data_IF_349583102418
#
_entry.id   IF_349583102418
#
_cell.length_a   1.000
_cell.length_b   1.000
_cell.length_c   1.000
_cell.angle_alpha   90.00
_cell.angle_beta   90.00
_cell.angle_gamma   90.00
#
_symmetry.space_group_name_H-M   'P 1'
#
loop_
_entity.id
_entity.type
_entity.pdbx_description
1 polymer ?
#
# COMPACT_ATOMS: atom_id res chain seq x y z
N UNK A 1 -16.00 9.37 -73.58
CA UNK A 1 -15.61 7.60 -72.85
C UNK A 1 -14.13 7.72 -72.44
N UNK A 2 -13.67 7.95 -71.70
CA UNK A 2 -12.06 7.96 -71.17
C UNK A 2 -12.10 7.24 -69.86
N UNK A 3 -11.30 6.27 -69.57
CA UNK A 3 -11.33 5.21 -69.19
C UNK A 3 -10.35 5.22 -67.96
N UNK A 4 -10.43 5.11 -66.28
CA UNK A 4 -9.57 4.84 -64.90
C UNK A 4 -8.11 4.76 -65.51
N UNK A 5 -7.76 5.34 -64.07
CA UNK A 5 -6.58 4.76 -63.63
C UNK A 5 -6.48 5.22 -62.29
N UNK A 6 -6.38 4.24 -61.31
CA UNK A 6 -6.14 3.97 -59.65
C UNK A 6 -4.59 4.42 -59.48
N UNK A 7 -4.29 4.72 -58.24
CA UNK A 7 -2.87 5.02 -57.74
C UNK A 7 -2.72 3.64 -56.80
N UNK A 8 -1.34 3.30 -57.14
CA UNK A 8 -1.13 2.33 -56.40
C UNK A 8 0.06 2.22 -54.90
N UNK A 9 -0.48 1.89 -54.08
CA UNK A 9 -0.15 1.32 -52.43
C UNK A 9 0.70 2.33 -51.83
N UNK A 10 0.51 2.27 -50.18
CA UNK A 10 0.90 2.25 -49.13
C UNK A 10 1.97 1.57 -48.97
N UNK A 11 3.91 1.30 -49.63
CA UNK A 11 4.88 0.21 -49.14
C UNK A 11 5.59 0.88 -47.99
N UNK A 12 5.32 1.39 -47.23
CA UNK A 12 6.33 2.52 -46.18
C UNK A 12 6.12 1.66 -45.02
N UNK A 13 4.59 1.05 -44.43
CA UNK A 13 4.17 0.44 -43.11
C UNK A 13 4.76 -0.54 -42.48
N UNK A 14 4.73 -1.71 -43.60
CA UNK A 14 5.31 -3.18 -43.76
C UNK A 14 6.80 -3.09 -43.14
N UNK A 15 7.65 -2.72 -43.81
CA UNK A 15 8.84 -3.14 -43.98
C UNK A 15 10.16 -2.55 -42.50
N UNK A 16 8.90 -1.93 -41.67
CA UNK A 16 9.40 -1.21 -40.53
C UNK A 16 8.71 -2.74 -39.33
N UNK A 17 7.95 -3.20 -39.66
CA UNK A 17 7.09 -4.14 -38.82
C UNK A 17 8.45 -5.72 -38.73
N UNK A 18 8.83 -5.73 -40.04
CA UNK A 18 9.70 -6.91 -40.79
C UNK A 18 11.06 -6.87 -39.85
N UNK A 19 11.48 -5.34 -39.96
CA UNK A 19 12.94 -5.12 -39.65
C UNK A 19 12.79 -5.52 -38.54
N UNK A 20 11.84 -5.04 -36.88
CA UNK A 20 11.76 -5.35 -35.87
C UNK A 20 11.48 -6.51 -35.41
N UNK A 21 10.90 -7.61 -36.40
CA UNK A 21 10.43 -9.36 -35.91
C UNK A 21 11.61 -9.70 -35.88
N UNK A 22 12.67 -9.86 -36.19
CA UNK A 22 14.07 -11.16 -35.92
C UNK A 22 14.76 -11.10 -34.49
N UNK A 23 14.79 -10.36 -33.73
CA UNK A 23 15.07 -10.59 -32.26
C UNK A 23 14.39 -9.97 -30.96
N UNK A 24 12.89 -9.42 -31.16
CA UNK A 24 12.39 -9.18 -30.08
C UNK A 24 11.25 -10.14 -29.75
N UNK A 25 11.45 -10.85 -28.71
CA UNK A 25 10.39 -11.72 -28.31
C UNK A 25 9.21 -10.96 -27.79
N UNK A 26 8.65 -11.00 -28.56
CA UNK A 26 6.98 -9.88 -28.62
C UNK A 26 6.38 -10.03 -27.02
N UNK A 27 5.88 -11.45 -27.02
CA UNK A 27 5.41 -12.08 -25.55
C UNK A 27 6.25 -11.86 -24.75
N UNK A 28 7.22 -11.82 -24.20
CA UNK A 28 8.06 -11.59 -23.27
C UNK A 28 8.16 -10.11 -23.00
N UNK A 29 8.04 -9.18 -23.80
CA UNK A 29 7.91 -7.69 -24.25
C UNK A 29 6.37 -7.54 -23.18
N UNK A 30 5.21 -7.94 -24.01
CA UNK A 30 4.12 -7.56 -23.97
C UNK A 30 3.72 -8.25 -22.48
N UNK A 31 4.21 -8.90 -21.57
CA UNK A 31 4.37 -9.57 -20.25
C UNK A 31 4.77 -8.65 -19.45
N UNK A 32 6.20 -7.73 -19.96
CA UNK A 32 7.10 -6.88 -18.64
C UNK A 32 6.00 -5.71 -19.22
N UNK A 33 5.26 -5.20 -20.08
CA UNK A 33 4.28 -4.15 -20.16
C UNK A 33 3.09 -4.21 -19.33
N UNK A 34 2.28 -5.15 -19.46
CA UNK A 34 1.41 -5.41 -18.69
C UNK A 34 1.15 -4.60 -17.62
N UNK A 35 -0.15 -3.68 -17.74
CA UNK A 35 -0.62 -2.91 -16.49
C UNK A 35 -1.72 -3.20 -16.23
N UNK A 36 -2.52 -4.76 -16.10
CA UNK A 36 -3.62 -5.38 -16.04
C UNK A 36 -3.57 -5.25 -13.88
N UNK A 37 -2.55 -5.48 -13.43
CA UNK A 37 -2.34 -5.55 -12.15
C UNK A 37 -2.13 -4.14 -11.34
N UNK A 38 -2.18 -2.72 -12.16
CA UNK A 38 -2.60 -1.73 -11.69
C UNK A 38 -3.17 -0.92 -12.80
N UNK A 39 -4.39 -1.09 -13.29
CA UNK A 39 -5.70 -0.69 -13.59
C UNK A 39 -6.06 0.32 -12.80
N UNK A 40 -6.68 1.89 -12.77
CA UNK A 40 -7.05 2.89 -12.91
C UNK A 40 -8.65 2.53 -11.91
N UNK A 41 -9.27 1.74 -12.62
CA UNK A 41 -10.11 1.21 -11.89
C UNK A 41 -10.69 0.64 -11.04
N UNK A 42 -9.24 -0.31 -10.78
CA UNK A 42 -9.46 -1.06 -9.19
C UNK A 42 -8.29 -0.03 -8.46
N UNK A 43 -7.46 0.86 -8.70
CA UNK A 43 -7.25 2.07 -7.55
C UNK A 43 -8.48 2.76 -6.95
N UNK A 44 -9.59 3.29 -7.79
CA UNK A 44 -9.92 3.84 -7.65
C UNK A 44 -11.61 2.74 -6.57
N UNK A 45 -11.39 1.88 -6.32
CA UNK A 45 -12.28 1.04 -6.47
C UNK A 45 -11.20 0.60 -4.62
N UNK A 46 -10.19 0.00 -4.45
CA UNK A 46 -9.86 0.39 -3.31
C UNK A 46 -9.74 1.60 -2.34
N UNK A 47 -9.50 3.06 -3.30
CA UNK A 47 -9.81 4.20 -2.10
C UNK A 47 -11.34 4.22 -1.94
N UNK A 48 -12.46 3.37 -2.99
CA UNK A 48 -13.58 3.43 -2.08
C UNK A 48 -13.54 2.62 -1.06
N UNK A 49 -12.86 1.32 -1.25
CA UNK A 49 -13.20 0.14 0.27
C UNK A 49 -12.26 0.98 1.19
N UNK A 50 -11.24 2.28 1.25
CA UNK A 50 -10.59 3.34 2.31
C UNK A 50 -12.03 3.67 2.87
N UNK A 51 -13.34 4.46 2.77
CA UNK A 51 -14.03 5.10 3.13
C UNK A 51 -15.13 3.95 3.72
N UNK A 52 -15.73 2.63 2.85
CA UNK A 52 -16.47 2.16 3.16
C UNK A 52 -15.97 1.33 4.46
N UNK A 53 -14.47 1.15 4.14
CA UNK A 53 -14.04 0.18 5.57
C UNK A 53 -14.32 0.65 6.82
N UNK A 54 -13.88 2.44 6.62
CA UNK A 54 -13.37 3.29 7.99
C UNK A 54 -14.98 3.20 8.43
N UNK A 55 -15.65 3.26 7.38
CA UNK A 55 -17.19 3.79 7.94
C UNK A 55 -17.92 2.19 8.79
N UNK A 56 -17.77 0.97 8.09
CA UNK A 56 -18.17 0.31 9.05
C UNK A 56 -17.27 0.25 10.41
N UNK A 57 -15.51 -0.11 10.17
CA UNK A 57 -14.25 -0.14 11.49
C UNK A 57 -15.33 0.97 12.34
N UNK A 58 -15.88 2.46 12.07
CA UNK A 58 -16.35 3.06 13.07
C UNK A 58 -17.73 2.60 13.84
N UNK A 59 -18.39 2.36 12.94
CA UNK A 59 -19.87 1.76 13.33
C UNK A 59 -19.33 -0.28 14.38
N UNK A 60 -18.60 -0.60 14.56
CA UNK A 60 -18.14 -1.92 15.03
C UNK A 60 -17.61 -1.11 16.82
N UNK A 61 -18.91 -1.90 17.73
CA UNK A 61 -18.61 -1.05 19.18
C UNK A 61 -17.64 -2.07 20.10
N UNK A 62 -16.93 -3.18 19.59
CA UNK A 62 -15.54 -4.01 19.61
C UNK A 62 -14.17 -2.99 19.71
N UNK A 63 -14.51 -1.84 18.68
CA UNK A 63 -13.51 -1.10 18.77
C UNK A 63 -13.35 -0.11 19.89
N UNK A 64 -14.18 0.53 20.56
CA UNK A 64 -14.36 1.17 21.32
C UNK A 64 -14.80 0.59 22.84
N UNK A 65 -13.73 0.14 23.11
CA UNK A 65 -13.20 -0.64 24.59
C UNK A 65 -12.18 0.45 25.52
N UNK A 66 -12.54 -0.08 26.84
CA UNK A 66 -11.28 0.53 27.97
C UNK A 66 -10.26 0.31 27.47
N UNK A 67 -9.88 -0.57 27.31
CA UNK A 67 -8.37 -1.10 26.85
C UNK A 67 -7.75 -0.12 25.58
N UNK A 68 -8.55 -0.23 24.20
CA UNK A 68 -8.01 0.13 23.36
C UNK A 68 -8.09 1.60 23.68
N UNK A 69 -9.46 2.42 24.68
CA UNK A 69 -8.69 4.01 24.81
C UNK A 69 -7.30 3.56 25.01
N UNK A 70 -7.25 3.21 26.09
CA UNK A 70 -5.90 3.82 26.93
C UNK A 70 -4.42 3.55 26.05
N UNK A 71 -4.59 2.87 24.71
CA UNK A 71 -3.60 2.46 24.33
C UNK A 71 -3.56 3.01 23.37
N UNK A 72 -4.96 3.79 22.48
CA UNK A 72 -4.96 4.73 21.85
C UNK A 72 -4.41 6.13 22.37
N UNK A 73 -4.69 6.54 23.73
CA UNK A 73 -3.91 7.60 24.34
C UNK A 73 -2.36 8.09 24.58
N UNK A 74 -1.78 6.32 24.96
CA UNK A 74 -0.55 5.74 24.85
C UNK A 74 0.07 6.42 23.49
N UNK A 75 -0.54 6.07 22.33
CA UNK A 75 -0.49 6.08 20.88
C UNK A 75 -0.06 7.77 20.63
N UNK A 76 -1.12 8.41 20.97
CA UNK A 76 -0.88 9.58 20.44
C UNK A 76 0.03 10.54 21.72
N UNK A 77 0.22 10.51 22.95
CA UNK A 77 1.46 10.80 23.55
C UNK A 77 2.80 10.57 23.02
N UNK A 78 2.73 9.38 22.48
CA UNK A 78 4.36 8.57 21.92
C UNK A 78 4.28 9.35 20.35
N UNK A 79 2.88 9.74 19.65
CA UNK A 79 3.06 10.23 18.24
C UNK A 79 3.54 11.86 19.00
N UNK A 80 2.59 12.62 19.97
CA UNK A 80 3.26 13.66 20.02
C UNK A 80 4.88 14.05 20.71
N UNK A 81 5.34 13.02 21.52
CA UNK A 81 6.84 13.23 21.49
C UNK A 81 7.71 12.76 20.46
N UNK A 82 7.38 12.04 19.86
CA UNK A 82 8.52 11.96 18.68
C UNK A 82 8.23 13.23 17.59
N UNK A 83 6.91 13.54 17.43
CA UNK A 83 6.80 14.69 16.75
C UNK A 83 7.73 16.14 17.52
N UNK A 84 7.64 16.08 18.79
CA UNK A 84 8.42 16.99 19.33
C UNK A 84 9.94 17.30 19.09
N UNK A 85 10.49 15.46 19.39
CA UNK A 85 12.07 15.02 18.97
C UNK A 85 12.46 15.61 17.50
N UNK A 86 11.57 15.52 16.37
CA UNK A 86 11.62 15.54 15.18
C UNK A 86 11.54 16.98 15.16
N UNK A 87 10.77 17.66 15.83
CA UNK A 87 10.62 19.39 15.76
C UNK A 87 11.73 20.19 16.08
N UNK A 88 12.20 19.53 17.34
CA UNK A 88 13.63 19.98 17.94
C UNK A 88 15.10 20.56 17.25
N UNK A 89 15.31 19.75 16.34
CA UNK A 89 16.25 20.61 15.02
C UNK A 89 16.23 21.08 14.47
N UNK A 90 15.18 21.49 14.21
CA UNK A 90 13.96 22.40 13.29
C UNK A 90 14.07 23.77 14.06
N UNK A 91 13.13 23.75 15.24
CA UNK A 91 13.17 24.38 15.92
C UNK A 91 14.79 25.52 16.44
N UNK A 92 15.80 24.24 16.40
CA UNK A 92 17.02 24.60 16.70
C UNK A 92 17.78 25.77 15.80
N UNK A 93 17.50 24.89 14.22
CA UNK A 93 18.13 25.84 13.44
C UNK A 93 17.71 27.13 13.02
N UNK A 94 15.98 27.08 13.72
CA UNK A 94 15.45 28.49 13.63
C UNK A 94 15.91 29.31 14.51
N UNK A 95 16.00 29.23 16.28
CA UNK A 95 17.02 29.90 16.78
C UNK A 95 18.41 30.31 16.37
N UNK A 96 19.14 29.52 15.88
CA UNK A 96 20.33 29.95 15.21
C UNK A 96 20.20 30.55 14.52
N UNK A 97 19.04 30.25 12.97
CA UNK A 97 19.46 31.70 12.35
C UNK A 97 18.73 33.45 12.41
N UNK A 98 17.89 33.04 13.97
CA UNK A 98 17.47 34.44 14.53
C UNK A 98 18.65 34.91 15.43
N UNK A 99 19.75 33.76 16.06
CA UNK A 99 20.63 34.58 17.10
C UNK A 99 21.51 35.56 15.62
N UNK A 100 21.98 34.42 14.76
CA UNK A 100 22.74 35.37 13.24
C UNK A 100 22.31 36.26 12.92
N UNK A 101 21.05 36.85 13.12
CA UNK A 101 20.08 37.57 12.55
C UNK A 101 20.64 39.09 13.95
N UNK A 102 20.52 39.04 14.58
CA UNK A 102 21.30 39.69 15.55
C UNK A 102 22.70 40.07 15.39
N UNK A 103 23.44 39.44 14.62
CA UNK A 103 24.99 40.09 13.74
C UNK A 103 25.23 40.70 12.82
N UNK A 104 24.04 39.62 11.63
CA UNK A 104 24.07 40.77 10.19
C UNK A 104 22.60 40.78 10.12
N UNK A 105 22.56 42.22 9.74
CA UNK A 105 21.33 42.37 8.87
C UNK A 105 21.01 41.65 7.64
N UNK A 106 19.84 40.83 8.49
CA UNK A 106 19.51 40.05 7.05
C UNK A 106 18.48 40.23 6.22
N UNK A 107 17.86 41.88 6.39
CA UNK A 107 16.42 42.32 5.99
C UNK A 107 17.01 41.80 4.10
N UNK A 108 17.65 41.52 3.61
CA UNK A 108 17.71 41.41 2.01
C UNK A 108 17.27 39.55 1.55
N UNK A 109 17.83 38.70 2.47
CA UNK A 109 18.00 37.17 2.84
C UNK A 109 16.74 36.52 2.65
N UNK A 110 16.48 36.09 2.01
CA UNK A 110 15.36 34.63 1.93
C UNK A 110 15.48 33.36 2.28
N UNK A 111 16.85 33.54 3.21
CA UNK A 111 17.05 31.84 3.51
C UNK A 111 16.51 31.57 4.26
N UNK A 112 15.66 31.90 5.20
CA UNK A 112 15.27 31.47 6.58
C UNK A 112 13.73 31.01 6.03
N UNK A 113 13.09 30.98 5.07
CA UNK A 113 11.94 30.47 4.87
C UNK A 113 12.20 29.02 3.53
N UNK A 114 13.74 29.44 2.84
CA UNK A 114 13.85 28.32 1.88
C UNK A 114 14.39 27.07 2.85
N UNK A 115 15.33 27.16 3.66
CA UNK A 115 15.61 26.34 4.52
C UNK A 115 14.83 26.16 5.29
N UNK A 116 13.87 26.11 6.20
CA UNK A 116 12.83 25.72 6.70
C UNK A 116 11.80 24.82 6.12
N UNK A 117 11.88 25.26 5.14
CA UNK A 117 10.27 24.04 4.23
C UNK A 117 11.53 23.83 3.48
N UNK A 118 12.55 23.78 3.45
CA UNK A 118 13.08 22.45 3.09
C UNK A 118 13.48 21.49 3.70
N UNK A 119 13.89 21.46 5.37
CA UNK A 119 14.11 20.59 6.72
C UNK A 119 12.36 19.72 6.29
N UNK A 120 11.80 20.61 6.70
CA UNK A 120 9.99 20.15 6.60
C UNK A 120 9.95 19.22 5.28
N UNK A 121 10.29 19.37 3.97
CA UNK A 121 10.51 18.47 3.23
C UNK A 121 11.80 17.23 3.11
N UNK A 122 12.34 17.49 3.52
CA UNK A 122 13.40 16.25 3.92
C UNK A 122 12.82 15.09 5.37
N UNK A 123 12.37 15.79 6.31
CA UNK A 123 11.69 15.15 6.96
C UNK A 123 10.09 14.35 6.61
N UNK A 124 9.46 15.08 5.92
CA UNK A 124 8.19 14.44 5.62
C UNK A 124 8.29 13.90 4.58
N UNK A 125 9.34 14.20 3.51
CA UNK A 125 9.38 13.21 1.96
C UNK A 125 10.91 12.49 2.13
N UNK A 126 12.19 13.03 2.44
CA UNK A 126 13.01 11.89 2.21
C UNK A 126 13.16 10.58 3.40
N UNK A 127 13.19 11.25 4.52
CA UNK A 127 12.97 11.14 5.38
C UNK A 127 11.88 9.92 6.20
N UNK A 128 10.83 10.71 5.50
CA UNK A 128 9.55 9.49 5.81
C UNK A 128 8.97 9.53 6.94
N UNK A 129 9.55 10.31 7.91
CA UNK A 129 8.95 10.70 9.57
C UNK A 129 7.84 9.68 9.59
N UNK A 130 6.82 10.16 9.29
CA UNK A 130 5.40 9.67 9.62
C UNK A 130 5.56 8.32 9.24
N UNK A 131 5.80 7.96 8.66
CA UNK A 131 5.93 6.58 7.65
C UNK A 131 6.71 5.96 9.10
N UNK A 132 7.96 6.16 9.18
CA UNK A 132 8.30 5.92 10.63
C UNK A 132 8.12 5.28 11.75
N UNK A 133 6.91 6.63 11.91
CA UNK A 133 6.31 6.52 13.55
C UNK A 133 5.42 5.47 13.09
N UNK A 134 4.67 5.43 12.19
CA UNK A 134 3.63 4.11 12.05
C UNK A 134 4.24 2.97 11.77
N UNK A 135 5.17 2.45 11.57
CA UNK A 135 6.06 1.52 11.57
C UNK A 135 6.56 1.41 12.82
N UNK A 136 6.51 1.74 13.60
CA UNK A 136 7.12 1.91 15.28
C UNK A 136 6.24 1.66 15.98
N UNK A 137 5.01 2.42 15.70
CA UNK A 137 3.55 1.86 16.63
C UNK A 137 3.69 0.18 16.76
N UNK A 138 3.59 -0.39 15.71
CA UNK A 138 3.44 -1.90 15.81
C UNK A 138 4.50 -2.39 17.03
N UNK A 139 5.59 -1.82 17.25
CA UNK A 139 6.03 -2.64 18.15
C UNK A 139 6.27 -1.97 19.84
N UNK A 140 5.38 -0.54 19.28
CA UNK A 140 4.66 -0.21 20.96
C UNK A 140 3.32 -0.20 21.09
N UNK A 141 2.57 -0.69 20.47
CA UNK A 141 1.21 -1.24 20.80
C UNK A 141 1.03 -2.39 20.12
N UNK A 142 0.79 -3.32 20.38
CA UNK A 142 0.39 -4.80 19.93
C UNK A 142 -0.92 -5.36 19.88
N UNK A 143 -1.55 -4.05 19.49
CA UNK A 143 -2.87 -4.79 19.57
C UNK A 143 -3.28 -4.46 18.17
N UNK A 144 -2.69 -4.39 17.33
CA UNK A 144 -3.44 -3.89 16.28
C UNK A 144 -3.53 -5.90 15.08
N UNK A 145 -3.19 -7.10 16.08
CA UNK A 145 -3.76 -8.23 15.15
C UNK A 145 -5.27 -8.57 15.90
N UNK A 146 -5.00 -7.52 17.57
CA UNK A 146 -6.45 -7.92 18.26
C UNK A 146 -7.36 -6.96 17.73
N UNK A 147 -7.06 -5.74 16.83
CA UNK A 147 -8.24 -5.35 16.39
C UNK A 147 -8.86 -5.61 14.89
N UNK A 148 -8.03 -6.04 14.06
CA UNK A 148 -7.69 -6.53 12.97
C UNK A 148 -9.03 -8.28 13.26
N UNK A 149 -8.75 -9.07 14.10
CA UNK A 149 -9.17 -10.18 14.23
C UNK A 149 -11.05 -9.87 14.65
N UNK A 150 -11.29 -8.77 15.50
CA UNK A 150 -12.29 -8.34 15.90
C UNK A 150 -13.68 -7.87 15.03
N UNK A 151 -12.55 -6.56 14.12
CA UNK A 151 -13.34 -6.39 12.88
C UNK A 151 -13.62 -7.49 12.21
N UNK A 152 -12.74 -8.45 11.91
CA UNK A 152 -13.39 -9.34 10.94
C UNK A 152 -14.43 -10.33 11.77
N UNK A 153 -14.75 -10.45 12.73
CA UNK A 153 -15.92 -10.99 13.56
C UNK A 153 -16.71 -10.14 13.53
N UNK A 154 -16.56 -8.62 13.56
CA UNK A 154 -17.96 -8.09 13.46
C UNK A 154 -18.46 -8.27 11.80
N UNK A 155 -17.37 -8.03 10.71
CA UNK A 155 -17.95 -8.20 9.34
C UNK A 155 -18.51 -9.53 8.89
N UNK A 156 -18.51 -10.93 10.00
CA UNK A 156 -19.13 -11.81 9.57
C UNK A 156 -20.20 -11.56 10.20
N UNK A 157 -21.02 -11.40 11.29
CA UNK A 157 -21.39 -11.05 11.81
C UNK A 157 -23.15 -9.90 10.95
N UNK A 158 -22.05 -8.97 11.02
CA UNK A 158 -22.90 -7.96 10.07
C UNK A 158 -23.38 -8.40 8.65
N UNK A 159 -22.35 -9.42 7.76
CA UNK A 159 -22.67 -9.90 6.69
C UNK A 159 -23.90 -11.20 6.92
N UNK A 160 -24.28 -11.66 7.63
CA UNK A 160 -25.16 -12.84 8.75
C UNK A 160 -26.69 -12.22 8.91
N UNK A 161 -26.18 -10.49 9.41
CA UNK A 161 -27.26 -10.13 9.56
C UNK A 161 -27.96 -9.61 8.42
N UNK A 162 -27.19 -9.19 7.30
CA UNK A 162 -27.23 -8.62 5.99
C UNK A 162 -28.53 -9.59 5.04
N UNK A 163 -27.83 -10.56 5.17
CA UNK A 163 -28.72 -12.04 4.63
C UNK A 163 -29.32 -12.34 5.38
N UNK A 164 -29.90 -12.63 6.15
CA UNK A 164 -30.87 -13.24 6.98
C UNK A 164 -31.95 -13.82 6.23
N UNK A 165 -32.26 -13.14 5.12
CA UNK A 165 -33.59 -13.64 4.59
C UNK A 165 -33.13 -14.17 2.90
N UNK A 166 -31.88 -14.44 2.85
CA UNK A 166 -31.31 -15.38 1.98
C UNK A 166 -31.20 -16.70 2.04
N UNK A 167 -31.38 -17.33 1.08
CA UNK A 167 -30.85 -19.05 0.73
C UNK A 167 -29.51 -19.61 1.48
N UNK A 168 -29.16 -20.25 2.33
CA UNK A 168 -27.92 -20.77 3.39
C UNK A 168 -27.05 -21.32 2.56
N UNK A 169 -27.19 -22.11 1.17
CA UNK A 169 -26.55 -22.15 0.19
C UNK A 169 -25.32 -21.21 -0.73
N UNK A 170 -26.08 -20.36 -0.54
CA UNK A 170 -26.17 -18.92 -1.70
C UNK A 170 -24.75 -18.01 -0.74
N UNK A 171 -24.76 -18.10 0.59
CA UNK A 171 -24.01 -17.53 1.62
C UNK A 171 -22.47 -17.80 2.02
N UNK A 172 -21.77 -16.78 1.84
CA UNK A 172 -20.02 -16.67 1.71
C UNK A 172 -20.02 -17.67 2.96
N UNK A 173 -18.91 -18.28 3.04
CA UNK A 173 -18.34 -19.15 4.65
C UNK A 173 -17.63 -18.07 5.17
N UNK A 174 -17.88 -18.05 6.56
CA UNK A 174 -17.05 -16.97 7.56
C UNK A 174 -16.05 -17.33 7.71
N UNK A 175 -14.87 -15.92 7.91
CA UNK A 175 -13.38 -15.65 7.64
C UNK A 175 -13.14 -16.09 9.28
N UNK A 176 -13.13 -15.17 10.19
CA UNK A 176 -13.25 -15.92 11.66
C UNK A 176 -13.32 -16.49 12.18
N UNK A 177 -14.35 -17.64 11.87
CA UNK A 177 -13.99 -18.94 12.91
C UNK A 177 -12.97 -19.68 12.28
N UNK A 178 -12.69 -19.92 10.99
CA UNK A 178 -11.83 -20.32 10.64
C UNK A 178 -10.25 -19.77 11.10
N UNK A 179 -9.98 -18.22 10.62
CA UNK A 179 -9.11 -17.69 10.79
C UNK A 179 -8.59 -17.79 12.39
N UNK A 180 -9.13 -17.80 13.04
CA UNK A 180 -8.93 -17.63 14.46
C UNK A 180 -8.10 -18.94 15.15
N UNK A 181 -8.46 -20.30 14.41
CA UNK A 181 -7.80 -21.58 14.47
C UNK A 181 -6.31 -21.20 13.77
N UNK A 182 -6.12 -20.66 12.80
CA UNK A 182 -4.52 -20.97 12.43
C UNK A 182 -3.66 -20.48 13.12
N UNK A 183 -2.65 -20.84 13.36
CA UNK A 183 -1.45 -20.58 14.55
C UNK A 183 -0.67 -18.90 13.93
N UNK A 184 -0.90 -18.42 14.55
CA UNK A 184 -0.18 -17.20 14.22
C UNK A 184 1.19 -17.53 14.37
N UNK A 185 2.04 -17.45 13.33
CA UNK A 185 3.57 -17.45 13.55
C UNK A 185 3.79 -16.09 13.67
N UNK A 186 4.69 -15.16 14.39
CA UNK A 186 4.80 -13.72 14.16
C UNK A 186 6.18 -13.93 12.97
N UNK A 187 5.80 -12.71 11.84
CA UNK A 187 6.64 -13.12 10.49
C UNK A 187 7.67 -12.28 10.78
N UNK A 188 7.81 -11.74 12.14
CA UNK A 188 9.11 -11.03 12.27
C UNK A 188 9.49 -12.09 13.24
N UNK A 189 10.83 -13.44 12.83
CA UNK A 189 11.91 -13.41 13.82
C UNK A 189 11.18 -14.99 14.69
N UNK A 190 11.75 -16.19 14.72
CA UNK A 190 12.10 -17.05 15.72
C UNK A 190 12.64 -16.07 17.04
N UNK A 191 11.89 -16.34 18.06
CA UNK A 191 12.10 -16.47 19.40
C UNK A 191 13.40 -14.68 19.90
N UNK A 192 13.54 -13.79 19.15
CA UNK A 192 13.48 -13.00 19.19
C UNK A 192 13.57 -11.79 20.18
N UNK A 193 13.69 -11.49 21.21
CA UNK A 193 13.34 -10.10 22.47
C UNK A 193 13.26 -8.95 21.62
N UNK A 194 11.89 -8.47 22.00
CA UNK A 194 11.18 -7.29 20.96
C UNK A 194 12.21 -6.55 20.99
N UNK A 195 13.33 -5.91 21.43
CA UNK A 195 14.47 -5.12 21.62
C UNK A 195 15.39 -5.12 20.34
N UNK A 196 15.37 -6.77 19.89
CA UNK A 196 16.32 -6.89 18.72
C UNK A 196 15.35 -6.46 17.60
N UNK A 197 14.35 -7.33 17.68
CA UNK A 197 13.02 -6.85 16.60
C UNK A 197 13.15 -5.19 16.10
N UNK A 198 12.75 -4.34 17.23
CA UNK A 198 12.78 -3.12 17.33
C UNK A 198 14.69 -2.07 16.88
N UNK A 199 15.51 -2.99 16.83
CA UNK A 199 16.87 -2.13 16.68
C UNK A 199 17.16 -2.46 15.12
N UNK A 200 16.83 -3.52 14.73
CA UNK A 200 16.81 -4.26 13.17
C UNK A 200 16.16 -3.73 12.28
N UNK A 201 14.98 -2.92 12.94
CA UNK A 201 13.82 -1.98 12.43
C UNK A 201 14.62 -0.80 11.81
N UNK A 202 15.09 0.00 12.92
CA UNK A 202 15.79 1.01 13.22
C UNK A 202 16.42 1.52 12.21
N UNK A 203 17.90 0.24 12.43
CA UNK A 203 19.21 -0.06 11.33
C UNK A 203 18.35 -0.12 9.91
N UNK A 204 16.94 -0.62 9.48
CA UNK A 204 16.77 -0.53 8.10
C UNK A 204 15.98 0.73 8.19
N UNK A 205 15.79 1.03 9.06
CA UNK A 205 15.16 2.26 8.48
C UNK A 205 16.35 3.31 8.31
N UNK A 206 17.54 3.47 9.24
CA UNK A 206 18.54 4.21 8.57
C UNK A 206 19.22 4.18 7.73
N UNK A 207 19.64 2.80 7.43
CA UNK A 207 20.01 2.60 6.40
C UNK A 207 19.35 3.39 4.90
N UNK A 208 17.78 3.01 4.78
CA UNK A 208 17.09 4.00 3.64
C UNK A 208 17.11 5.09 4.07
N UNK A 209 16.92 6.04 5.37
CA UNK A 209 17.09 7.41 5.09
C UNK A 209 18.18 8.04 4.92
N UNK A 210 19.52 7.25 4.93
CA UNK A 210 21.21 7.44 4.37
C UNK A 210 21.23 7.37 2.70
N UNK A 211 20.58 6.15 2.32
CA UNK A 211 20.42 6.30 0.74
C UNK A 211 19.48 7.15 0.34
N UNK A 212 18.38 7.39 0.91
CA UNK A 212 17.57 8.51 -0.01
C UNK A 212 17.76 10.12 0.70
N UNK A 213 18.91 10.32 1.34
CA UNK A 213 19.48 11.67 1.68
C UNK A 213 20.49 11.74 0.58
N UNK A 214 21.42 10.63 0.16
CA UNK A 214 22.44 10.18 -0.99
C UNK A 214 22.43 10.61 -1.93
N UNK A 215 20.61 9.87 -2.87
CA UNK A 215 19.97 10.45 -4.02
C UNK A 215 19.45 11.79 -3.99
N UNK A 216 19.12 12.10 -2.80
CA UNK A 216 18.39 13.59 -2.74
C UNK A 216 19.79 15.01 -2.99
N UNK A 217 21.45 14.32 -2.45
CA UNK A 217 22.28 15.49 -2.76
C UNK A 217 22.47 15.20 -3.64
N UNK A 218 22.80 13.70 -4.19
CA UNK A 218 23.12 13.46 -5.81
C UNK A 218 22.59 14.67 -6.67
N UNK A 219 20.82 14.57 -6.75
CA UNK A 219 20.38 15.41 -7.56
C UNK A 219 20.58 16.69 -7.29
N UNK A 220 21.49 17.58 -6.70
CA UNK A 220 21.59 18.84 -6.46
C UNK A 220 23.48 19.27 -7.66
N UNK A 221 23.64 17.98 -8.39
CA UNK A 221 24.43 18.05 -8.77
C UNK A 221 24.37 18.42 -10.51
N UNK A 222 25.41 19.55 -10.82
CA UNK A 222 24.96 20.84 -11.99
C UNK A 222 24.88 19.77 -13.46
N UNK A 223 25.55 18.86 -13.45
CA UNK A 223 25.48 18.04 -14.55
C UNK A 223 24.24 16.88 -14.95
N UNK A 224 24.45 15.65 -13.72
CA UNK A 224 23.56 14.41 -13.51
C UNK A 224 22.37 14.45 -12.78
N UNK A 225 22.36 15.57 -11.84
CA UNK A 225 21.52 15.63 -10.77
C UNK A 225 20.10 16.10 -11.75
N UNK A 226 19.81 16.35 -12.55
CA UNK A 226 17.99 16.33 -13.53
C UNK A 226 18.06 14.93 -13.55
N UNK A 227 18.96 13.78 -13.71
CA UNK A 227 18.69 12.49 -14.51
C UNK A 227 18.49 11.49 -13.14
N UNK A 228 19.85 11.92 -12.02
CA UNK A 228 19.20 11.10 -10.46
C UNK A 228 17.89 11.01 -10.29
N UNK A 229 17.10 11.30 -9.84
CA UNK A 229 16.03 11.56 -9.58
C UNK A 229 14.96 10.64 -10.46
N UNK A 230 15.06 11.14 -11.77
CA UNK A 230 14.12 10.00 -12.73
C UNK A 230 14.73 8.75 -12.83
N UNK A 231 15.90 8.56 -12.52
CA UNK A 231 17.01 7.25 -12.98
C UNK A 231 16.33 6.36 -11.67
N UNK A 232 16.24 6.84 -10.69
CA UNK A 232 16.41 6.23 -9.56
C UNK A 232 14.79 5.67 -9.12
N UNK A 233 14.04 6.90 -9.82
CA UNK A 233 12.17 7.01 -9.55
C UNK A 233 12.61 4.96 -10.90
N UNK A 234 13.06 5.43 -11.87
CA UNK A 234 12.68 4.30 -12.98
C UNK A 234 13.02 3.14 -12.43
N UNK A 235 14.14 3.29 -11.83
CA UNK A 235 15.02 1.83 -11.13
C UNK A 235 14.06 1.16 -10.11
N UNK A 236 13.70 1.95 -8.86
CA UNK A 236 13.07 1.51 -8.01
C UNK A 236 11.28 1.38 -8.55
N UNK A 237 10.67 1.97 -9.16
CA UNK A 237 9.23 2.02 -9.54
C UNK A 237 9.05 1.00 -10.65
N UNK A 238 9.83 0.60 -11.49
CA UNK A 238 10.24 -0.85 -12.44
C UNK A 238 10.02 -2.04 -12.16
N UNK A 239 10.85 -1.93 -10.93
CA UNK A 239 10.64 -3.43 -10.05
C UNK A 239 9.24 -3.63 -9.45
N UNK A 240 8.65 -2.64 -9.20
CA UNK A 240 7.27 -2.59 -8.59
C UNK A 240 5.99 -2.69 -9.16
N UNK A 241 5.93 -1.71 -10.86
CA UNK A 241 4.94 -1.82 -11.35
C UNK A 241 4.77 -2.10 -13.05
N UNK A 242 6.42 -2.93 -13.02
CA UNK A 242 7.09 -3.10 -14.86
C UNK A 242 7.20 -2.11 -15.72
N UNK A 243 7.50 -2.17 -16.58
CA UNK A 243 8.24 -0.94 -18.10
C UNK A 243 7.08 -0.64 -18.08
N UNK A 244 5.75 -0.50 -18.68
CA UNK A 244 5.23 0.43 -18.82
C UNK A 244 4.57 1.53 -18.23
N UNK A 245 4.40 1.36 -17.16
CA UNK A 245 3.93 2.45 -15.89
C UNK A 245 5.30 3.34 -15.20
N UNK A 246 6.58 2.53 -15.71
CA UNK A 246 7.68 3.12 -15.08
C UNK A 246 7.87 4.13 -15.92
N UNK A 247 8.00 3.58 -17.19
CA UNK A 247 8.69 4.59 -18.63
C UNK A 247 7.56 5.69 -18.84
N UNK A 248 6.77 5.84 -18.45
CA UNK A 248 5.40 6.84 -18.08
C UNK A 248 6.32 8.10 -17.20
N UNK A 249 6.43 7.37 -16.23
CA UNK A 249 6.80 8.06 -14.99
C UNK A 249 8.66 8.46 -15.32
N UNK A 250 9.30 8.24 -15.93
CA UNK A 250 10.26 8.45 -16.20
C UNK A 250 10.28 9.99 -16.97
N UNK A 251 9.59 9.05 -17.52
CA UNK A 251 9.26 10.74 -18.86
C UNK A 251 8.93 11.83 -18.59
N UNK A 252 7.55 11.57 -17.96
CA UNK A 252 7.19 12.89 -17.38
C UNK A 252 8.13 13.63 -16.38
N UNK A 253 8.92 12.46 -15.90
CA UNK A 253 9.63 13.01 -14.27
C UNK A 253 11.12 14.07 -15.10
N UNK A 254 11.54 13.47 -16.55
CA UNK A 254 12.32 14.77 -17.41
C UNK A 254 11.67 16.09 -17.54
N UNK A 255 10.63 16.34 -17.23
CA UNK A 255 9.48 17.40 -17.66
C UNK A 255 8.94 17.93 -16.55
N UNK A 256 8.26 17.08 -15.57
CA UNK A 256 8.19 17.66 -14.15
C UNK A 256 9.25 18.28 -13.39
N UNK A 257 9.17 19.44 -11.95
CA UNK A 257 9.55 19.45 -11.16
C UNK A 257 10.36 18.44 -10.18
N UNK A 258 11.68 18.77 -10.41
CA UNK A 258 11.60 17.03 -8.72
C UNK A 258 10.93 17.40 -7.83
N UNK A 259 10.67 18.23 -7.12
CA UNK A 259 10.14 18.11 -5.88
C UNK A 259 8.28 17.22 -5.93
N UNK A 260 8.00 17.18 -7.25
CA UNK A 260 6.31 16.45 -7.55
C UNK A 260 7.02 14.86 -7.76
N UNK A 261 8.28 14.68 -8.08
CA UNK A 261 8.75 13.66 -8.67
C UNK A 261 8.86 12.42 -6.97
N UNK A 262 9.58 13.42 -6.15
CA UNK A 262 9.86 12.65 -4.60
C UNK A 262 8.58 12.73 -4.05
N UNK A 263 7.72 13.55 -4.01
CA UNK A 263 6.21 13.67 -3.73
C UNK A 263 5.47 12.00 -4.39
N UNK A 264 5.47 11.76 -5.32
CA UNK A 264 4.36 11.11 -5.92
C UNK A 264 5.48 9.57 -5.81
N UNK A 265 6.79 9.24 -5.89
CA UNK A 265 7.34 8.06 -5.45
C UNK A 265 7.11 7.67 -4.01
N UNK A 266 7.43 8.87 -3.10
CA UNK A 266 6.85 8.94 -1.58
C UNK A 266 6.09 8.29 -0.83
N UNK A 267 4.75 9.21 -2.20
CA UNK A 267 3.14 8.48 -1.46
C UNK A 267 3.28 7.27 -1.84
N UNK A 268 3.62 7.21 -2.97
CA UNK A 268 3.62 5.78 -3.74
C UNK A 268 4.18 4.36 -2.56
N UNK A 269 5.38 4.12 -2.60
CA UNK A 269 6.50 3.62 -1.41
C UNK A 269 5.65 3.51 -0.23
N UNK A 270 4.72 4.65 0.65
CA UNK A 270 4.25 4.65 1.45
C UNK A 270 3.00 4.33 1.93
N UNK A 271 2.82 4.06 0.89
CA UNK A 271 0.84 3.06 0.41
C UNK A 271 1.26 2.13 0.41
N UNK A 272 1.93 1.74 -0.43
CA UNK A 272 2.88 0.33 -0.57
C UNK A 272 3.59 -0.56 0.34
N UNK A 273 3.88 0.46 1.94
CA UNK A 273 4.22 -0.11 2.93
C UNK A 273 3.48 -0.48 3.66
N UNK A 274 2.65 0.65 4.17
CA UNK A 274 1.21 0.78 4.61
C UNK A 274 0.48 -0.84 4.73
N UNK A 275 0.29 -0.93 3.28
CA UNK A 275 -0.83 -2.22 2.99
C UNK A 275 0.48 -3.41 3.23
N UNK A 276 1.87 -3.57 3.52
CA UNK A 276 2.42 -4.62 4.05
C UNK A 276 1.77 -4.96 5.48
N UNK A 277 1.96 -3.56 6.39
CA UNK A 277 2.10 -3.44 7.29
C UNK A 277 0.30 -4.05 8.25
N UNK A 278 -0.66 -3.52 7.20
CA UNK A 278 -1.74 -3.78 7.28
C UNK A 278 -2.31 -4.83 7.38
N UNK A 279 -1.74 -5.76 6.52
CA UNK A 279 -2.08 -6.94 5.65
C UNK A 279 -1.49 -8.02 7.09
N UNK A 280 -0.19 -7.88 7.53
CA UNK A 280 0.50 -8.18 8.20
C UNK A 280 -0.46 -9.78 9.36
N UNK A 281 -1.35 -8.97 9.89
CA UNK A 281 -2.24 -9.95 10.86
C UNK A 281 -3.30 -11.28 10.14
N UNK A 282 -3.59 -11.28 8.54
CA UNK A 282 -3.62 -12.04 7.75
C UNK A 282 -2.35 -13.17 7.12
N UNK A 283 -1.18 -12.57 7.17
CA UNK A 283 -0.27 -13.05 6.13
C UNK A 283 0.50 -14.07 7.37
N UNK A 284 0.13 -13.56 8.97
CA UNK A 284 0.93 -14.29 10.24
C UNK A 284 -0.14 -15.43 10.23
N UNK A 285 -1.14 -15.85 10.01
CA UNK A 285 -1.55 -16.62 10.40
C UNK A 285 -1.75 -17.61 8.92
N UNK A 286 -2.09 -17.04 7.71
CA UNK A 286 -1.73 -17.52 6.33
C UNK A 286 -0.77 -17.84 5.66
N UNK A 287 -0.41 -18.90 5.63
CA UNK A 287 1.58 -19.08 5.44
C UNK A 287 1.64 -18.77 4.05
N UNK A 288 1.87 -17.82 3.31
CA UNK A 288 2.49 -18.02 2.13
C UNK A 288 4.11 -18.15 2.19
N UNK A 289 4.84 -18.44 0.95
CA UNK A 289 6.09 -18.21 0.72
C UNK A 289 6.29 -16.77 0.55
N UNK A 290 7.21 -16.25 0.46
CA UNK A 290 8.31 -15.12 -0.14
C UNK A 290 7.08 -14.79 -1.73
N UNK A 291 8.04 -16.26 -2.62
CA UNK A 291 7.44 -16.06 -4.04
C UNK A 291 5.98 -15.64 -4.03
N UNK A 292 4.87 -16.58 -3.43
CA UNK A 292 3.22 -16.51 -3.21
C UNK A 292 3.31 -15.43 -3.03
N UNK A 293 3.44 -14.63 -1.46
CA UNK A 293 2.93 -13.44 -1.16
C UNK A 293 3.41 -12.26 -1.98
N UNK A 294 4.41 -12.41 -3.09
CA UNK A 294 5.01 -11.58 -3.62
C UNK A 294 4.22 -11.43 -5.20
N UNK A 295 3.25 -12.87 -5.76
CA UNK A 295 2.29 -12.88 -6.65
C UNK A 295 0.80 -12.32 -6.14
N UNK A 296 0.91 -12.61 -4.51
CA UNK A 296 -0.60 -12.12 -4.32
C UNK A 296 -0.77 -10.78 -3.96
N UNK A 297 0.58 -9.92 -3.42
CA UNK A 297 0.07 -8.49 -3.72
C UNK A 297 0.51 -7.99 -5.20
N UNK A 298 1.25 -8.59 -6.00
CA UNK A 298 1.09 -7.98 -7.53
C UNK A 298 -0.07 -8.50 -8.17
N UNK A 299 -1.03 -9.54 -7.78
CA UNK A 299 -2.40 -9.61 -8.32
C UNK A 299 -3.32 -8.34 -8.54
N UNK A 300 -3.30 -8.14 -6.89
CA UNK A 300 -3.92 -7.26 -6.27
C UNK A 300 -3.26 -5.53 -5.84
N UNK A 301 -2.52 -5.43 -7.12
CA UNK A 301 -1.79 -3.81 -6.55
C UNK A 301 -2.42 -2.89 -6.94
N UNK A 302 -3.19 -2.75 -8.01
CA UNK A 302 -4.43 -1.70 -8.46
C UNK A 302 -5.03 -1.21 -6.81
N UNK A 303 -5.83 -2.22 -6.33
CA UNK A 303 -7.15 -2.00 -5.16
C UNK A 303 -6.04 -1.85 -4.19
N UNK A 304 -5.40 -2.55 -3.54
CA UNK A 304 -4.26 -2.68 -2.52
C UNK A 304 -3.75 -0.98 -2.41
N UNK A 305 -2.72 -0.34 -3.41
CA UNK A 305 -2.45 0.96 -3.97
C UNK A 305 -3.62 1.84 -3.63
N UNK A 306 -4.68 1.86 -4.14
CA UNK A 306 -5.80 2.29 -4.02
C UNK A 306 -6.18 2.65 -2.48
N UNK A 307 -6.75 1.35 -1.87
CA UNK A 307 -6.50 1.34 0.05
C UNK A 307 -5.88 2.11 0.57
N UNK A 308 -4.33 1.48 0.06
CA UNK A 308 -3.14 2.21 0.80
C UNK A 308 -3.22 3.66 0.88
N UNK A 309 -3.36 4.22 -0.14
CA UNK A 309 -3.27 5.80 -0.70
C UNK A 309 -4.16 6.51 0.20
N UNK A 310 -5.74 5.72 0.66
CA UNK A 310 -6.67 6.38 0.83
C UNK A 310 -6.16 6.69 2.37
N UNK A 311 -6.17 5.48 2.90
CA UNK A 311 -5.35 5.43 4.62
C UNK A 311 -4.35 6.37 5.06
N UNK A 312 -2.92 6.40 4.11
CA UNK A 312 -1.78 7.50 3.83
C UNK A 312 -2.67 8.70 3.73
N UNK A 313 -3.47 9.19 2.84
CA UNK A 313 -3.89 10.09 2.93
C UNK A 313 -4.54 10.79 4.36
N UNK A 314 -5.37 10.02 5.08
CA UNK A 314 -6.16 10.04 5.87
C UNK A 314 -4.75 10.13 7.07
N UNK A 315 -4.07 9.53 7.28
CA UNK A 315 -3.05 8.93 8.55
C UNK A 315 -2.30 10.23 8.62
N UNK A 316 -1.92 11.07 7.55
CA UNK A 316 -1.16 11.95 7.20
C UNK A 316 -1.41 13.29 8.09
N UNK A 317 -2.93 13.36 8.33
CA UNK A 317 -3.51 14.35 9.23
C UNK A 317 -3.07 14.73 10.49
N UNK A 318 -2.25 15.34 10.93
CA UNK A 318 -1.45 15.80 11.91
C UNK A 318 -2.34 15.37 12.97
N UNK A 319 -1.99 14.85 14.44
CA UNK A 319 -2.47 14.08 15.79
C UNK A 319 -3.91 13.14 15.57
N UNK A 320 -4.36 12.91 14.61
CA UNK A 320 -5.30 11.96 14.28
C UNK A 320 -4.62 10.77 13.60
N UNK A 321 -3.40 10.99 12.89
CA UNK A 321 -2.82 10.04 12.35
C UNK A 321 -2.62 8.63 12.89
N UNK A 322 -2.69 8.28 14.33
CA UNK A 322 -2.29 7.33 15.05
C UNK A 322 -3.60 6.45 15.27
N UNK A 323 -4.79 7.58 15.59
CA UNK A 323 -6.22 6.68 15.59
C UNK A 323 -6.58 6.39 14.20
N UNK A 324 -6.59 6.69 13.55
CA UNK A 324 -6.46 6.79 12.01
C UNK A 324 -5.68 5.57 11.59
N UNK A 325 -4.63 5.23 12.23
CA UNK A 325 -3.96 3.66 11.59
C UNK A 325 -5.19 2.61 12.10
N UNK A 326 -5.26 2.67 14.10
CA UNK A 326 -6.12 1.68 14.38
C UNK A 326 -7.62 1.05 13.37
N UNK A 327 -8.06 2.33 12.49
CA UNK A 327 -9.12 2.01 11.92
C UNK A 327 -8.88 1.52 11.06
N UNK A 328 -7.77 2.06 10.12
CA UNK A 328 -6.90 1.39 8.89
C UNK A 328 -6.96 -0.25 9.12
N UNK A 329 -6.15 -0.35 10.33
CA UNK A 329 -6.05 -2.03 10.82
C UNK A 329 -7.61 -2.42 10.82
N UNK A 330 -8.61 -2.33 11.64
CA UNK A 330 -9.75 -2.33 11.77
C UNK A 330 -10.50 -2.79 9.68
N UNK A 331 -10.64 -1.62 9.20
CA UNK A 331 -10.67 -1.79 8.08
C UNK A 331 -10.38 -3.25 7.14
N UNK A 332 -9.16 -2.96 6.65
CA UNK A 332 -8.53 -3.75 6.29
C UNK A 332 -9.09 -5.54 6.43
N UNK A 333 -9.66 -5.38 7.64
CA UNK A 333 -10.22 -7.23 7.93
C UNK A 333 -11.40 -6.87 7.08
N UNK A 334 -12.13 -5.97 6.60
CA UNK A 334 -13.37 -6.03 5.29
C UNK A 334 -12.21 -5.77 4.26
N UNK A 335 -11.31 -4.80 4.26
CA UNK A 335 -10.97 -5.53 2.59
C UNK A 335 -10.52 -6.77 2.37
N UNK A 336 -9.98 -7.53 3.39
CA UNK A 336 -9.74 -8.78 3.29
C UNK A 336 -11.07 -10.08 2.86
N UNK A 337 -12.00 -9.28 3.13
CA UNK A 337 -13.03 -9.75 2.52
C UNK A 337 -13.64 -9.95 1.26
N UNK A 338 -13.22 -8.71 0.37
CA UNK A 338 -13.19 -8.61 -0.30
C UNK A 338 -12.41 -9.20 -1.76
N UNK A 339 -11.14 -9.23 -0.72
CA UNK A 339 -9.63 -9.69 -2.24
C UNK A 339 -9.40 -10.75 -1.63
N UNK A 340 -9.89 -11.92 -1.53
CA UNK A 340 -9.58 -12.83 -0.96
C UNK A 340 -10.79 -13.73 -0.86
N UNK A 341 -10.86 -15.00 -0.83
CA UNK A 341 -11.71 -16.08 -0.52
C UNK A 341 -11.55 -16.76 0.64
N UNK A 342 -12.87 -16.99 1.63
CA UNK A 342 -12.94 -16.95 3.20
C UNK A 342 -12.09 -18.56 3.17
N UNK A 343 -10.77 -18.09 4.36
CA UNK A 343 -10.13 -19.97 4.70
C UNK A 343 -10.67 -21.02 4.74
N UNK A 344 -10.43 -22.11 4.65
CA UNK A 344 -10.76 -22.79 4.84
C UNK A 344 -10.50 -23.60 6.30
N UNK A 345 -10.73 -24.52 6.71
CA UNK A 345 -10.17 -25.39 8.09
C UNK A 345 -9.21 -25.98 7.72
N UNK A 346 -8.17 -25.58 9.55
CA UNK A 346 -6.84 -25.77 8.74
C UNK A 346 -6.14 -27.15 8.14
N UNK A 347 -6.84 -28.26 8.02
CA UNK A 347 -6.19 -29.29 7.51
C UNK A 347 -6.30 -29.11 5.49
N UNK A 348 -7.20 -28.15 4.90
CA UNK A 348 -7.26 -27.87 4.03
C UNK A 348 -6.30 -26.29 3.25
N UNK A 349 -5.41 -26.17 4.28
CA UNK A 349 -4.86 -24.96 4.03
C UNK A 349 -3.71 -24.72 3.01
N UNK A 350 -3.33 -25.62 2.71
CA UNK A 350 -2.02 -26.04 1.43
C UNK A 350 -2.34 -26.11 -0.03
N UNK A 351 -4.13 -26.26 -0.24
CA UNK A 351 -4.50 -26.02 -0.85
C UNK A 351 -4.75 -24.69 -1.38
N UNK A 352 -5.68 -23.88 -0.20
CA UNK A 352 -6.19 -22.58 -0.10
C UNK A 352 -4.69 -21.46 -0.57
N UNK A 353 -3.92 -21.47 0.06
CA UNK A 353 -2.61 -20.65 -0.40
C UNK A 353 -2.43 -20.36 -1.92
N UNK A 354 -2.69 -21.78 -2.49
CA UNK A 354 -2.19 -21.58 -4.15
C UNK A 354 -3.50 -21.03 -4.84
N UNK A 355 -4.55 -21.38 -4.22
CA UNK A 355 -5.77 -21.25 -5.31
C UNK A 355 -5.68 -19.37 -4.93
N UNK A 356 -5.39 -18.53 -3.57
CA UNK A 356 -5.57 -17.52 -3.39
C UNK A 356 -4.04 -16.18 -4.20
N UNK A 357 -2.72 -17.02 -4.77
CA UNK A 357 -2.23 -16.35 -5.85
C UNK A 357 -2.95 -15.57 -6.86
N UNK A 358 -3.94 -16.20 -7.38
CA UNK A 358 -4.50 -15.50 -8.49
C UNK A 358 -5.90 -14.80 -7.89
N UNK A 359 -6.18 -13.43 -8.32
CA UNK A 359 -7.67 -13.05 -8.08
C UNK A 359 -8.71 -13.44 -8.90
N UNK A 360 -9.10 -14.91 -8.64
CA UNK A 360 -10.66 -15.03 -9.63
C UNK A 360 -11.45 -14.54 -9.74
N UNK A 361 -11.99 -13.27 -9.08
CA UNK A 361 -13.30 -12.81 -8.96
C UNK A 361 -12.78 -11.23 -9.16
N UNK A 362 -11.73 -10.55 -10.15
CA UNK A 362 -11.27 -9.38 -9.85
C UNK A 362 -12.35 -8.70 -11.18
N UNK A 363 -12.77 -9.08 -11.93
CA UNK A 363 -13.59 -8.56 -13.00
C UNK A 363 -14.73 -7.86 -12.32
N UNK A 364 -15.51 -9.04 -12.03
CA UNK A 364 -16.80 -9.05 -11.26
C UNK A 364 -16.91 -7.92 -10.59
N UNK A 365 -15.88 -7.77 -9.44
CA UNK A 365 -15.69 -7.08 -8.28
C UNK A 365 -15.45 -5.51 -9.02
N UNK A 366 -14.68 -5.53 -9.63
CA UNK A 366 -14.43 -3.99 -10.38
C UNK A 366 -16.06 -3.16 -10.90
N UNK A 367 -16.84 -4.33 -11.42
CA UNK A 367 -17.88 -4.01 -12.51
C UNK A 367 -19.24 -3.72 -11.07
N UNK A 368 -19.11 -4.03 -9.81
CA UNK A 368 -20.53 -4.32 -8.74
C UNK A 368 -20.56 -2.69 -8.29
N UNK A 369 -21.50 -2.12 -8.22
CA UNK A 369 -21.89 -1.32 -7.38
C UNK A 369 -21.39 -1.13 -6.02
N UNK A 370 -21.35 -0.20 -5.37
CA UNK A 370 -21.04 0.09 -3.72
C UNK A 370 -21.80 -0.84 -2.85
N UNK A 371 -23.09 -0.25 -2.91
CA UNK A 371 -23.97 -0.94 -2.47
C UNK A 371 -24.36 -2.37 -2.41
N UNK A 372 -23.81 -3.24 -3.49
CA UNK A 372 -23.68 -4.32 -4.16
C UNK A 372 -22.52 -5.36 -3.86
N UNK A 373 -21.13 -4.79 -2.96
CA UNK A 373 -19.73 -5.25 -2.44
C UNK A 373 -19.89 -6.37 -1.76
N UNK A 374 -21.07 -6.93 -1.20
CA UNK A 374 -21.16 -8.06 -0.53
C UNK A 374 -21.60 -9.27 -1.49
N UNK A 375 -22.32 -8.89 -2.62
CA UNK A 375 -22.84 -9.68 -3.55
C UNK A 375 -22.21 -11.53 -4.08
N UNK A 376 -21.01 -11.31 -4.40
CA UNK A 376 -19.98 -11.69 -4.70
C UNK A 376 -19.27 -12.62 -4.14
N UNK A 377 -19.71 -13.72 -4.09
CA UNK A 377 -19.00 -14.36 -3.25
C UNK A 377 -19.65 -16.27 -4.07
N UNK A 378 -19.20 -16.57 -4.98
CA UNK A 378 -19.42 -18.27 -5.44
C UNK A 378 -18.03 -18.84 -4.71
N UNK A 379 -18.53 -19.75 -3.88
CA UNK A 379 -17.55 -21.20 -4.13
C UNK A 379 -19.09 -21.85 -2.88
N UNK A 380 -20.06 -22.50 -4.14
CA UNK A 380 -20.47 -23.68 -3.92
C UNK A 380 -19.53 -25.08 -3.58
N UNK A 381 -19.20 -25.43 -2.09
CA UNK A 381 -18.94 -26.71 -1.86
C UNK A 381 -18.98 -27.79 -2.59
N UNK A 382 -18.28 -28.28 -3.64
CA UNK A 382 -18.97 -29.72 -4.19
C UNK A 382 -19.90 -30.57 -3.28
N UNK A 383 -20.95 -30.59 -3.48
CA UNK A 383 -22.21 -31.63 -2.86
C UNK A 383 -21.10 -32.81 -3.01
N UNK A 384 -20.54 -33.49 -1.69
CA UNK A 384 -20.17 -34.82 -1.63
C UNK A 384 -21.61 -35.84 -1.93
N UNK A 385 -21.91 -35.99 -2.83
CA UNK A 385 -23.04 -36.53 -3.65
C UNK A 385 -22.78 -38.00 -2.10
N UNK A 386 -23.85 -37.87 -1.10
CA UNK A 386 -23.82 -38.99 -0.14
C UNK A 386 -24.05 -40.49 -1.04
N UNK A 387 -23.12 -41.28 -0.26
CA UNK A 387 -22.95 -42.61 -0.44
C UNK A 387 -24.57 -43.33 0.30
N UNK A 388 -24.93 -43.98 -0.97
CA UNK A 388 -26.20 -44.43 -0.29
C UNK A 388 -25.79 -45.66 0.72
N UNK A 389 -26.87 -45.38 2.15
CA UNK A 389 -26.74 -46.33 3.32
C UNK A 389 -27.70 -47.59 2.50
#
# INVERSE_FOLDING_TARGET
MAATSEPEQPKRADGLKEALGHGVDTEHLRAKFDISNFEPNAMLRGFQLTLVGAHRALRNPALFTSDHYRQAALAVMAGIAIRLIVAVPILGVRVLLWLMGLVYPMDEVSWDDSLVNGLDFVGEYVLQLPFFLMALMRYLVPTLDNLFMQSLQWVDITYVQKHKGDQPHQLRDMYYPNLRRYRSVDGSTHSESTTQALSMFLHRFARRGCISVAIFALSYLPLIGKLVLPAASFYTFNRAVGLGPATAVFGMGVVLPRRYLVIFLQTYFASRSLMRELLEPYFARVHFSHAEKRKWFRNREGVLFGFGLGFYLLIRIPLVGVLIYGIAEASTAYLITKITDPPPPPSEMEGFVASQQVWKNKHEFLNLSLANMDAIHHSPRPVESGRPT
#
